data_IF_222030142215
#
_entry.id   IF_222030142215
#
_cell.length_a   1.000
_cell.length_b   1.000
_cell.length_c   1.000
_cell.angle_alpha   90.00
_cell.angle_beta   90.00
_cell.angle_gamma   90.00
#
_symmetry.space_group_name_H-M   'P 1'
#
loop_
_entity.id
_entity.type
_entity.pdbx_description
1 polymer ?
#
# COMPACT_ATOMS: atom_id res chain seq x y z
N UNK A 1 -6.08 -13.87 -25.09
CA UNK A 1 -6.13 -13.54 -23.66
C UNK A 1 -4.55 -13.24 -23.00
N UNK A 2 -4.33 -12.55 -22.34
CA UNK A 2 -3.08 -13.00 -21.48
C UNK A 2 -3.64 -13.16 -20.78
N UNK A 3 -3.14 -14.30 -19.81
CA UNK A 3 -3.14 -14.79 -18.20
C UNK A 3 -2.18 -13.82 -17.42
N UNK A 4 -2.97 -13.00 -16.44
CA UNK A 4 -2.09 -12.35 -15.88
C UNK A 4 -1.72 -13.08 -14.42
N UNK A 5 -1.07 -13.50 -14.26
CA UNK A 5 -0.41 -14.09 -13.46
C UNK A 5 -0.32 -13.79 -12.02
N UNK A 6 -1.18 -13.88 -10.50
CA UNK A 6 -0.92 -12.94 -9.69
C UNK A 6 0.98 -13.17 -8.92
N UNK A 7 1.61 -11.34 -9.08
CA UNK A 7 2.79 -11.97 -8.70
C UNK A 7 2.86 -11.55 -7.05
N UNK A 8 2.11 -10.94 -6.46
CA UNK A 8 2.34 -11.30 -4.89
C UNK A 8 1.32 -11.20 -4.03
N UNK A 9 0.96 -11.92 -2.79
CA UNK A 9 0.09 -12.00 -2.04
C UNK A 9 0.25 -12.09 -1.01
N UNK A 10 -0.09 -11.13 0.17
CA UNK A 10 0.43 -10.59 1.58
C UNK A 10 -0.61 -10.93 2.17
N UNK A 11 -1.31 -11.85 3.23
CA UNK A 11 -2.42 -12.39 3.64
C UNK A 11 -2.19 -11.51 4.80
N UNK A 12 -1.22 -10.97 5.19
CA UNK A 12 -0.85 -10.54 6.60
C UNK A 12 -1.54 -11.17 7.92
N UNK A 13 -1.43 -12.30 7.75
CA UNK A 13 -1.71 -13.06 9.28
C UNK A 13 -0.47 -13.30 10.37
N UNK A 14 0.23 -13.84 10.33
CA UNK A 14 1.08 -13.36 11.24
C UNK A 14 2.90 -12.98 10.28
N UNK A 15 2.74 -12.68 9.72
CA UNK A 15 3.59 -11.59 9.11
C UNK A 15 3.41 -11.62 7.83
N UNK A 16 4.37 -10.90 6.84
CA UNK A 16 4.35 -10.36 5.88
C UNK A 16 5.10 -11.34 4.50
N UNK A 17 4.99 -12.50 4.44
CA UNK A 17 5.07 -13.45 3.45
C UNK A 17 4.00 -13.94 2.20
N UNK A 18 5.05 -13.68 1.12
CA UNK A 18 4.18 -13.52 -0.59
C UNK A 18 3.92 -15.10 -0.34
N UNK A 19 2.66 -15.59 -1.25
CA UNK A 19 2.20 -16.85 -0.62
C UNK A 19 1.71 -17.26 -1.95
N UNK A 20 1.99 -16.27 -2.78
CA UNK A 20 1.54 -16.33 -4.15
C UNK A 20 3.30 -16.77 -4.99
N UNK A 21 4.07 -15.74 -4.29
CA UNK A 21 6.27 -16.31 -4.74
C UNK A 21 6.59 -15.96 -3.46
N UNK A 22 7.92 -15.64 -4.25
CA UNK A 22 8.72 -15.29 -3.37
C UNK A 22 9.36 -13.44 -2.83
N UNK A 23 8.24 -13.08 -3.30
CA UNK A 23 7.98 -11.52 -2.95
C UNK A 23 8.25 -11.05 -1.16
N UNK A 24 9.19 -11.83 -0.81
CA UNK A 24 8.42 -11.72 0.96
C UNK A 24 8.77 -10.31 1.78
N UNK A 25 8.02 -10.03 2.39
CA UNK A 25 8.10 -8.20 3.19
C UNK A 25 8.95 -8.85 4.29
N UNK A 26 9.65 -7.65 4.92
CA UNK A 26 10.46 -7.39 6.20
C UNK A 26 9.45 -6.23 6.98
N UNK A 27 8.69 -6.61 8.00
CA UNK A 27 7.72 -6.28 8.69
C UNK A 27 8.43 -4.69 9.71
N UNK A 28 8.04 -3.65 9.92
CA UNK A 28 9.04 -2.55 10.63
C UNK A 28 7.88 -1.69 11.40
N UNK A 29 8.18 -1.77 12.76
CA UNK A 29 7.00 -0.97 13.78
C UNK A 29 5.26 -1.72 12.93
N UNK A 30 4.66 -2.86 12.62
CA UNK A 30 4.00 -3.22 12.47
C UNK A 30 2.87 -4.80 13.43
N UNK A 31 2.21 -4.42 13.70
CA UNK A 31 1.37 -5.31 14.77
C UNK A 31 0.41 -6.69 13.47
N UNK A 32 0.85 -7.71 13.72
CA UNK A 32 -0.15 -8.53 12.85
C UNK A 32 -1.38 -9.18 14.04
N UNK A 33 -2.56 -8.74 13.70
CA UNK A 33 -3.71 -9.02 14.35
C UNK A 33 -4.78 -9.35 13.80
N UNK A 34 -5.52 -10.26 14.63
CA UNK A 34 -6.93 -10.27 13.47
C UNK A 34 -7.14 -9.16 13.15
N UNK A 35 -8.17 -9.59 12.20
CA UNK A 35 -8.43 -8.84 10.95
C UNK A 35 -10.08 -8.34 11.30
N UNK A 36 -10.54 -8.13 10.52
CA UNK A 36 -12.08 -6.70 10.81
C UNK A 36 -13.13 -8.23 10.90
N UNK A 37 -12.95 -9.15 9.99
CA UNK A 37 -13.39 -9.77 9.41
C UNK A 37 -13.57 -11.26 10.05
N UNK A 38 -14.89 -11.56 10.99
CA UNK A 38 -14.74 -12.87 11.46
C UNK A 38 -13.70 -13.75 11.86
N UNK A 39 -12.23 -13.46 12.62
CA UNK A 39 -11.62 -13.57 13.42
C UNK A 39 -10.52 -14.34 12.82
N UNK A 40 -10.70 -14.87 11.51
CA UNK A 40 -10.09 -15.91 10.63
C UNK A 40 -8.88 -15.21 9.73
N UNK A 41 -9.27 -14.12 9.38
CA UNK A 41 -8.26 -13.27 8.27
C UNK A 41 -7.29 -12.50 9.06
N UNK A 42 -6.12 -12.35 9.40
CA UNK A 42 -5.32 -11.33 9.78
C UNK A 42 -4.74 -10.48 9.14
N UNK A 43 -4.79 -9.11 9.80
CA UNK A 43 -4.17 -7.92 8.87
C UNK A 43 -2.99 -7.31 10.11
N UNK A 44 -2.41 -6.84 9.15
CA UNK A 44 -1.11 -5.92 9.64
C UNK A 44 -1.66 -4.34 9.95
N UNK A 45 -1.62 -4.18 11.29
CA UNK A 45 -1.94 -2.59 11.66
C UNK A 45 -0.52 -1.71 11.63
N UNK A 46 -0.89 -0.35 11.03
CA UNK A 46 0.82 0.45 10.85
C UNK A 46 -0.12 1.26 12.29
N UNK A 47 0.78 1.82 13.47
CA UNK A 47 0.18 2.32 14.18
C UNK A 47 0.98 3.85 14.59
N UNK A 48 2.14 3.68 13.99
CA UNK A 48 3.15 5.26 13.50
C UNK A 48 3.59 5.59 12.66
N UNK A 49 4.53 6.24 12.32
CA UNK A 49 5.10 6.89 11.17
C UNK A 49 5.93 6.14 10.23
N UNK A 50 6.64 5.62 11.26
CA UNK A 50 7.72 4.75 10.73
C UNK A 50 7.20 2.99 10.93
N UNK A 51 6.09 2.74 10.83
CA UNK A 51 4.97 1.38 10.54
C UNK A 51 5.62 1.65 9.03
N UNK A 52 5.90 0.21 8.61
CA UNK A 52 6.68 -0.29 7.26
C UNK A 52 6.39 -1.92 7.09
N UNK A 53 5.37 -1.97 5.65
CA UNK A 53 6.23 -3.70 5.73
C UNK A 53 7.26 -3.03 3.93
N UNK A 54 8.26 -3.18 4.00
CA UNK A 54 9.44 -3.33 2.90
C UNK A 54 9.51 -4.43 2.04
N UNK A 55 8.95 -4.58 0.51
CA UNK A 55 9.16 -5.72 0.11
C UNK A 55 10.76 -5.70 -1.03
N UNK A 56 11.63 -6.11 -1.03
CA UNK A 56 12.52 -6.44 -2.01
C UNK A 56 12.56 -5.86 -3.04
N UNK A 57 13.31 -5.51 -4.35
CA UNK A 57 13.28 -4.86 -5.46
C UNK A 57 13.40 -6.06 -5.94
N UNK A 58 12.61 -6.88 -6.74
CA UNK A 58 12.43 -8.16 -7.90
C UNK A 58 12.10 -8.00 -9.05
N UNK A 59 12.70 -8.62 -9.87
CA UNK A 59 12.08 -8.18 -11.32
C UNK A 59 11.03 -8.68 -12.20
N UNK A 60 10.20 -9.69 -10.84
CA UNK A 60 8.65 -9.72 -11.31
C UNK A 60 8.05 -8.86 -10.73
N UNK A 61 8.35 -7.48 -9.84
CA UNK A 61 7.43 -6.46 -9.31
C UNK A 61 8.41 -5.11 -10.24
N UNK A 62 8.77 -5.76 -11.22
CA UNK A 62 9.23 -4.32 -12.49
C UNK A 62 7.65 -4.83 -13.49
N UNK A 63 7.18 -3.51 -13.09
CA UNK A 63 5.28 -3.84 -14.11
C UNK A 63 5.66 -2.84 -15.21
N UNK A 64 7.31 -2.19 -15.28
CA UNK A 64 6.97 -1.79 -16.46
C UNK A 64 5.93 -0.89 -17.28
N UNK A 65 5.64 -1.22 -18.69
CA UNK A 65 4.74 0.03 -19.49
C UNK A 65 3.62 -1.83 -19.56
N UNK A 66 3.48 -3.18 -18.39
CA UNK A 66 2.62 -3.36 -18.81
C UNK A 66 1.18 -3.55 -17.94
N UNK A 67 0.01 -3.96 -18.16
CA UNK A 67 -1.34 -3.65 -17.25
C UNK A 67 -1.02 -4.69 -16.17
N UNK A 68 -1.48 -3.79 -15.08
CA UNK A 68 -1.32 -4.36 -13.84
C UNK A 68 -2.66 -4.08 -12.85
N UNK A 69 -2.94 -4.87 -12.09
CA UNK A 69 -4.06 -4.64 -10.89
C UNK A 69 -3.82 -4.71 -9.49
N UNK A 70 -4.18 -4.16 -8.54
CA UNK A 70 -3.99 -4.33 -7.38
C UNK A 70 -5.44 -4.10 -6.50
N UNK A 71 -5.40 -5.52 -5.73
CA UNK A 71 -6.21 -5.34 -4.58
C UNK A 71 -5.92 -5.47 -3.26
N UNK A 72 -6.36 -4.90 -2.38
CA UNK A 72 -5.92 -4.78 -1.10
C UNK A 72 -7.57 -4.35 0.08
N UNK A 73 -7.80 -4.66 0.80
CA UNK A 73 -8.45 -4.33 2.07
C UNK A 73 -7.80 -3.32 3.21
N UNK A 74 -8.58 -1.84 3.44
CA UNK A 74 -8.06 -1.03 4.44
C UNK A 74 -8.73 -0.70 4.76
N UNK A 75 -8.40 -0.79 6.27
CA UNK A 75 -9.49 -0.34 7.57
C UNK A 75 -8.81 0.97 8.39
N UNK A 76 -9.32 2.18 8.17
CA UNK A 76 -8.74 3.33 8.72
C UNK A 76 -9.22 3.61 9.99
N UNK A 77 -8.48 3.59 11.12
CA UNK A 77 -8.91 4.39 12.81
C UNK A 77 -9.52 5.02 12.91
N UNK A 78 -10.37 4.96 14.01
CA UNK A 78 -11.10 6.14 14.09
C UNK A 78 -11.29 6.68 15.65
N UNK A 79 -11.28 7.95 15.90
CA UNK A 79 -11.13 8.82 15.26
C UNK A 79 -9.67 9.06 14.11
N UNK A 80 -10.44 9.66 13.41
CA UNK A 80 -9.36 10.14 12.58
C UNK A 80 -8.14 10.90 13.12
N UNK A 81 -6.82 11.04 13.61
CA UNK A 81 -6.24 11.78 14.50
C UNK A 81 -4.56 12.24 13.92
N UNK A 82 -5.14 11.82 12.78
CA UNK A 82 -3.28 12.36 12.05
C UNK A 82 -3.66 11.54 10.02
N UNK A 83 -2.62 11.89 9.29
CA UNK A 83 -2.78 11.15 8.08
C UNK A 83 -2.29 9.46 8.46
N UNK A 84 -3.02 9.21 7.03
CA UNK A 84 -2.78 7.68 7.45
C UNK A 84 -1.57 6.85 6.22
N UNK A 85 -1.13 7.87 5.44
CA UNK A 85 -0.04 7.35 4.72
C UNK A 85 -0.02 6.48 3.72
N UNK A 86 0.64 5.64 2.59
CA UNK A 86 0.21 5.40 1.45
C UNK A 86 0.25 3.41 1.94
N UNK A 87 -0.80 3.21 1.02
CA UNK A 87 -1.40 1.59 0.95
C UNK A 87 0.14 0.95 0.19
N UNK A 88 0.56 1.61 -0.92
CA UNK A 88 1.39 0.69 -1.77
C UNK A 88 2.28 2.21 -2.25
N UNK A 89 3.42 1.77 -1.95
CA UNK A 89 4.71 2.80 -2.68
C UNK A 89 5.56 1.89 -3.36
N UNK A 90 5.87 2.33 -4.85
CA UNK A 90 6.50 2.32 -5.49
C UNK A 90 7.29 3.26 -6.26
N UNK A 91 8.15 3.90 -5.83
CA UNK A 91 8.63 5.15 -6.72
C UNK A 91 10.36 5.07 -7.01
N UNK A 92 11.24 5.26 -8.03
CA UNK A 92 12.60 6.00 -8.13
C UNK A 92 12.87 6.94 -8.37
N UNK A 93 13.07 7.95 -6.94
CA UNK A 93 13.18 8.91 -6.83
C UNK A 93 14.51 9.56 -8.41
N UNK A 94 15.20 8.64 -8.77
CA UNK A 94 16.58 9.06 -9.53
C UNK A 94 15.96 9.36 -10.89
N UNK A 95 14.92 8.07 -11.31
CA UNK A 95 14.44 8.33 -12.84
C UNK A 95 12.60 9.27 -12.90
N UNK A 96 12.30 9.45 -11.56
CA UNK A 96 11.41 10.02 -10.86
C UNK A 96 10.18 9.05 -11.83
N UNK A 97 10.52 7.36 -11.59
CA UNK A 97 9.40 6.87 -12.39
C UNK A 97 8.48 6.01 -11.36
N UNK A 98 6.77 5.68 -11.42
CA UNK A 98 6.67 4.66 -9.63
C UNK A 98 5.23 5.06 -10.44
N UNK A 99 4.77 3.88 -9.03
CA UNK A 99 3.13 4.57 -8.51
C UNK A 99 3.00 4.40 -6.62
N UNK A 100 2.25 5.55 -6.19
CA UNK A 100 1.55 5.31 -4.95
C UNK A 100 0.10 4.83 -5.40
N UNK A 101 -0.35 4.52 -4.36
CA UNK A 101 -1.56 4.51 -3.86
C UNK A 101 -1.77 4.84 -2.12
N UNK A 102 -2.61 6.33 -1.93
CA UNK A 102 -2.73 6.04 -0.84
C UNK A 102 -3.94 6.77 -0.06
N UNK A 103 -4.20 6.81 0.99
CA UNK A 103 -5.02 7.05 1.61
C UNK A 103 -5.19 8.61 2.45
N UNK A 104 -6.00 9.55 1.77
CA UNK A 104 -5.54 11.06 2.30
C UNK A 104 -6.84 10.97 3.11
N UNK A 105 -6.50 12.24 4.15
CA UNK A 105 -7.44 12.23 5.24
C UNK A 105 -7.44 13.91 5.70
N UNK A 106 -8.59 14.52 5.89
CA UNK A 106 -8.65 16.27 6.50
C UNK A 106 -9.35 16.10 7.68
N UNK A 107 -8.54 17.04 8.67
CA UNK A 107 -8.70 16.66 10.05
C UNK A 107 -9.84 17.96 10.32
N UNK A 108 -11.12 17.92 10.53
CA UNK A 108 -12.14 19.08 10.74
C UNK A 108 -11.31 20.42 11.70
N UNK A 109 -11.24 21.24 10.93
CA UNK A 109 -10.97 23.03 11.32
C UNK A 109 -11.12 23.97 9.91
N UNK A 110 -11.83 24.72 10.85
CA UNK A 110 -12.43 25.96 10.08
C UNK A 110 -12.45 25.96 8.68
N UNK A 111 -12.97 25.67 7.55
CA UNK A 111 -12.66 25.82 6.14
C UNK A 111 -12.02 24.40 5.50
N UNK A 112 -11.65 23.11 6.49
CA UNK A 112 -11.33 22.06 5.83
C UNK A 112 -11.98 21.25 5.31
N UNK A 113 -11.92 20.11 4.18
CA UNK A 113 -13.01 19.15 4.12
C UNK A 113 -13.32 17.99 5.26
N UNK A 114 -14.66 18.20 6.31
CA UNK A 114 -14.36 17.46 7.14
C UNK A 114 -14.77 16.29 6.91
N UNK A 115 -13.54 15.65 8.13
CA UNK A 115 -13.62 14.21 8.11
C UNK A 115 -13.39 12.96 6.69
N UNK A 116 -13.03 14.08 5.51
CA UNK A 116 -13.56 12.96 4.36
C UNK A 116 -12.17 12.10 4.26
N UNK A 117 -12.48 10.89 3.57
CA UNK A 117 -10.89 10.22 3.19
C UNK A 117 -11.47 9.99 1.41
N UNK A 118 -10.40 10.22 1.04
CA UNK A 118 -9.83 10.06 -0.15
C UNK A 118 -8.81 9.39 -0.35
N UNK A 119 -9.07 8.44 -1.76
CA UNK A 119 -8.22 7.45 -2.01
C UNK A 119 -7.56 8.27 -3.22
N UNK A 120 -6.45 8.64 -3.44
CA UNK A 120 -5.51 8.76 -4.42
C UNK A 120 -4.28 7.92 -5.50
N UNK A 121 -4.44 7.67 -6.57
CA UNK A 121 -3.98 6.80 -7.43
C UNK A 121 -2.54 7.51 -7.98
N UNK A 122 -1.50 7.54 -8.10
CA UNK A 122 0.00 8.30 -8.85
C UNK A 122 0.63 7.61 -9.83
N UNK A 123 0.73 7.46 -10.77
CA UNK A 123 1.86 7.34 -11.30
C UNK A 123 2.70 8.14 -12.53
N UNK A 124 3.86 8.11 -12.61
CA UNK A 124 4.85 8.89 -13.00
C UNK A 124 5.64 8.33 -13.71
N UNK A 125 6.28 8.41 -15.63
CA UNK A 125 7.23 7.84 -15.97
C UNK A 125 8.51 8.90 -16.24
N UNK A 126 8.62 9.71 -15.54
CA UNK A 126 9.58 11.13 -14.95
C UNK A 126 9.86 11.62 -16.47
N UNK A 127 9.34 11.57 -17.65
CA UNK A 127 8.83 12.58 -18.80
C UNK A 127 8.98 14.12 -18.64
N UNK A 128 10.13 14.56 -19.02
CA UNK A 128 9.76 16.20 -18.88
C UNK A 128 9.27 17.11 -19.68
N UNK A 129 9.20 16.12 -21.19
CA UNK A 129 9.05 16.75 -22.50
C UNK A 129 10.28 17.39 -22.50
N UNK A 130 10.13 17.46 -24.39
CA UNK A 130 11.62 18.35 -24.57
C UNK A 130 11.51 19.42 -25.61
#
# INVERSE_FOLDING_TARGET
>A
MAEHKLTGHWPLTEGARDIAGENHGAAHHVDFVDGPRDNASGSAHFKSSDSQIEIPAAPDLQLGNQDFSITVWVRCDRPMRGVFGDVLAKFDPFSRCGINLQIAGSTAGYSSMSDTRHVHFGIDDGYVGG
#
